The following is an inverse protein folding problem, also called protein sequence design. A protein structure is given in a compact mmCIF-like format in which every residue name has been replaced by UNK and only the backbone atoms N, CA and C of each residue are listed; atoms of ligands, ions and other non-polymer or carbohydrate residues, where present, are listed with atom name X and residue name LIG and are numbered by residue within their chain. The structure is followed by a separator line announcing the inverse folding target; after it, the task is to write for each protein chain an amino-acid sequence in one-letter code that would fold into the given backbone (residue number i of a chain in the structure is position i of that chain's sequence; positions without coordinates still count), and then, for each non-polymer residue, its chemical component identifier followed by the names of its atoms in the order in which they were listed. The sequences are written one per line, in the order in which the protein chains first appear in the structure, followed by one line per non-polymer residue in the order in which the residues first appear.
data_IF_385544742077
#
_entry.id   IF_385544742077
#
_cell.length_a   1.000
_cell.length_b   1.000
_cell.length_c   1.000
_cell.angle_alpha   90.00
_cell.angle_beta   90.00
_cell.angle_gamma   90.00
#
_symmetry.space_group_name_H-M   'P 1'
#
loop_
_entity.id
_entity.type
_entity.pdbx_description
1 polymer ?
#
# COMPACT_ATOMS: atom_id res chain seq x y z
N UNK A 1 -18.70 10.19 -12.01
CA UNK A 1 -17.74 9.38 -11.01
C UNK A 1 -16.67 10.05 -10.70
N UNK A 2 -17.46 10.62 -8.92
CA UNK A 2 -16.24 11.04 -8.25
C UNK A 2 -14.86 10.45 -8.51
N UNK A 3 -13.92 10.57 -8.60
CA UNK A 3 -12.94 10.61 -8.30
C UNK A 3 -12.26 9.59 -6.80
N UNK A 4 -12.23 8.42 -6.95
CA UNK A 4 -12.15 7.87 -5.90
C UNK A 4 -10.53 7.93 -4.85
N UNK A 5 -10.88 8.03 -3.97
CA UNK A 5 -9.42 9.13 -2.98
C UNK A 5 -8.20 8.33 -3.24
N UNK A 6 -6.77 8.27 -3.96
CA UNK A 6 -5.68 7.60 -3.78
C UNK A 6 -4.42 8.62 -3.18
N UNK A 7 -3.27 7.81 -2.44
CA UNK A 7 -2.69 7.98 -2.12
C UNK A 7 -1.63 8.03 -2.79
N UNK A 8 -1.17 9.61 -2.40
CA UNK A 8 0.35 9.88 -3.81
C UNK A 8 1.47 9.94 -2.98
N UNK A 9 2.47 9.37 -3.47
CA UNK A 9 3.72 9.70 -2.71
C UNK A 9 5.10 9.87 -3.78
N UNK A 10 6.20 10.28 -3.59
CA UNK A 10 7.36 9.83 -4.08
C UNK A 10 8.14 8.67 -3.93
N UNK A 11 7.85 7.41 -5.21
CA UNK A 11 8.86 5.81 -5.05
C UNK A 11 9.43 5.78 -6.12
N UNK A 12 11.10 5.11 -5.36
CA UNK A 12 11.67 4.99 -6.56
C UNK A 12 12.79 6.34 -7.26
N UNK A 13 11.53 6.65 -8.65
CA UNK A 13 12.32 7.15 -9.15
C UNK A 13 11.25 8.80 -9.53
N UNK A 14 10.03 8.94 -9.26
CA UNK A 14 9.03 9.56 -9.58
C UNK A 14 8.02 9.72 -8.33
N UNK A 15 7.19 10.49 -8.37
CA UNK A 15 6.12 10.37 -7.87
C UNK A 15 4.70 9.33 -8.65
N UNK A 16 4.40 8.55 -6.90
CA UNK A 16 3.60 7.66 -7.59
C UNK A 16 1.72 7.77 -6.58
N UNK A 17 1.26 7.38 -7.80
CA UNK A 17 -0.31 6.57 -6.97
C UNK A 17 -0.77 5.64 -7.28
N UNK A 18 -0.75 5.12 -4.90
CA UNK A 18 -1.63 4.07 -5.05
C UNK A 18 -2.55 4.06 -4.31
N UNK A 19 -3.15 3.00 -4.81
CA UNK A 19 -4.93 2.80 -4.51
C UNK A 19 -4.89 1.49 -4.65
N UNK A 20 -5.78 1.19 -3.34
CA UNK A 20 -6.39 -0.64 -3.34
C UNK A 20 -7.57 -0.08 -3.56
N UNK A 21 -8.07 -0.64 -4.61
CA UNK A 21 -9.61 -0.89 -5.22
C UNK A 21 -10.19 -2.18 -4.48
N UNK A 22 -11.02 -2.15 -4.36
CA UNK A 22 -12.03 -3.38 -3.84
C UNK A 22 -11.71 -4.79 -3.82
N UNK A 23 -11.57 -5.06 -5.28
CA UNK A 23 -11.11 -6.57 -6.12
C UNK A 23 -9.77 -6.85 -5.73
N UNK A 24 -8.93 -5.53 -5.30
CA UNK A 24 -7.45 -5.79 -5.01
C UNK A 24 -7.56 -6.36 -3.44
N UNK A 25 -8.82 -5.57 -2.42
CA UNK A 25 -8.59 -6.39 -1.38
C UNK A 25 -8.92 -7.92 -1.04
N UNK A 26 -9.29 -8.25 -1.85
CA UNK A 26 -9.48 -9.54 -2.07
C UNK A 26 -8.30 -10.69 -2.43
N UNK A 27 -7.75 -10.05 -3.39
CA UNK A 27 -6.09 -10.64 -3.78
C UNK A 27 -5.11 -10.34 -2.34
N UNK A 28 -5.41 -9.12 -1.60
CA UNK A 28 -4.41 -9.21 -0.62
C UNK A 28 -4.66 -9.83 0.51
N UNK A 29 -6.02 -10.11 0.70
CA UNK A 29 -6.47 -11.17 1.70
C UNK A 29 -6.06 -12.68 1.14
N UNK A 30 -5.74 -12.96 -0.13
CA UNK A 30 -5.86 -14.51 -0.38
C UNK A 30 -3.92 -14.37 -0.39
N UNK A 31 -2.97 -13.81 -0.72
CA UNK A 31 -1.97 -13.31 -1.00
C UNK A 31 -1.17 -13.92 0.98
N UNK A 32 -2.26 -13.03 1.83
CA UNK A 32 -1.57 -12.71 3.44
C UNK A 32 -1.94 -13.88 4.14
N UNK A 33 -3.32 -14.02 3.74
CA UNK A 33 -3.82 -15.23 4.76
C UNK A 33 -4.50 -14.31 5.79
N UNK A 34 -4.67 -13.37 5.58
CA UNK A 34 -5.59 -12.60 7.13
C UNK A 34 -6.47 -11.26 6.13
N UNK A 35 -7.47 -11.26 6.78
CA UNK A 35 -8.80 -10.43 6.52
C UNK A 35 -8.10 -9.12 6.59
N UNK A 36 -8.74 -8.23 5.89
CA UNK A 36 -8.00 -6.49 5.69
C UNK A 36 -8.53 -5.72 7.34
N UNK A 37 -9.47 -5.78 7.80
CA UNK A 37 -9.34 -5.68 9.06
C UNK A 37 -8.34 -5.81 10.30
N UNK A 38 -8.04 -7.16 9.96
CA UNK A 38 -6.73 -7.55 11.30
C UNK A 38 -5.43 -7.39 10.19
N UNK A 39 -5.49 -6.91 9.09
CA UNK A 39 -4.17 -6.29 8.54
C UNK A 39 -4.03 -5.62 8.84
N UNK A 40 -5.40 -4.14 8.51
CA UNK A 40 -5.04 -2.85 8.68
C UNK A 40 -4.85 -2.77 10.33
N UNK A 41 -4.72 -3.01 11.22
CA UNK A 41 -4.92 -3.35 12.82
C UNK A 41 -3.30 -3.37 12.97
N UNK A 42 -2.67 -4.47 12.15
CA UNK A 42 -1.56 -4.75 12.30
C UNK A 42 -0.35 -3.66 11.86
N UNK A 43 -0.71 -3.63 10.87
CA UNK A 43 0.10 -2.35 10.44
C UNK A 43 0.19 -1.04 11.48
N UNK A 44 -1.21 -0.50 11.58
CA UNK A 44 -1.30 1.03 12.41
C UNK A 44 -1.06 0.83 13.51
N UNK A 45 -0.39 -0.66 13.99
CA UNK A 45 0.32 -0.61 15.41
C UNK A 45 1.68 -1.26 15.52
N UNK A 46 2.23 -1.50 14.41
CA UNK A 46 3.38 -1.54 13.92
C UNK A 46 3.89 -3.22 13.88
N UNK A 47 2.95 -3.79 13.89
CA UNK A 47 3.04 -5.53 13.73
C UNK A 47 2.85 -6.21 12.64
N UNK A 48 3.49 -5.51 11.55
CA UNK A 48 3.20 -6.14 9.91
C UNK A 48 4.42 -6.95 9.67
N UNK A 49 4.23 -8.12 9.07
CA UNK A 49 4.97 -8.86 8.78
C UNK A 49 5.65 -8.22 7.37
N UNK A 50 6.77 -8.83 6.85
CA UNK A 50 7.71 -8.02 5.32
C UNK A 50 7.00 -8.35 4.41
N UNK A 51 6.34 -9.68 4.21
CA UNK A 51 5.76 -9.64 3.34
C UNK A 51 4.14 -8.54 2.83
N UNK A 52 3.82 -8.74 3.94
CA UNK A 52 2.14 -8.02 3.77
C UNK A 52 3.04 -6.48 3.29
N UNK A 53 4.07 -5.63 4.14
CA UNK A 53 4.64 -4.51 3.65
C UNK A 53 4.45 -4.42 1.97
N UNK A 54 5.37 -5.15 1.37
CA UNK A 54 5.61 -5.26 0.18
C UNK A 54 4.53 -5.43 -0.63
N UNK A 55 3.15 -6.57 -0.32
CA UNK A 55 2.05 -6.75 -0.83
C UNK A 55 1.37 -5.57 -1.24
N UNK A 56 0.64 -4.58 0.13
CA UNK A 56 0.20 -3.62 0.09
C UNK A 56 0.76 -2.61 -0.72
N UNK A 57 1.93 -2.47 -1.04
CA UNK A 57 2.58 -1.33 -1.67
C UNK A 57 2.44 -1.67 -3.40
N UNK A 58 2.58 -3.31 -3.36
CA UNK A 58 2.55 -3.72 -5.00
C UNK A 58 1.33 -3.24 -5.02
N UNK A 59 0.15 -3.96 -4.49
CA UNK A 59 -1.26 -3.73 -4.97
C UNK A 59 -1.95 -1.92 -5.09
N UNK A 60 -1.55 -1.92 -4.35
CA UNK A 60 -1.50 -0.06 -3.96
C UNK A 60 -0.52 0.77 -5.33
N UNK A 61 0.14 0.22 -6.16
CA UNK A 61 0.68 0.43 -7.40
C UNK A 61 -0.36 -0.09 -8.39
N UNK A 62 -0.39 -1.12 -8.46
CA UNK A 62 -1.19 -1.73 -9.45
C UNK A 62 -2.99 -1.06 -9.51
N UNK A 63 -3.34 -0.62 -7.79
CA UNK A 63 -4.78 -0.13 -8.34
C UNK A 63 -4.67 1.66 -8.68
N UNK A 64 -3.18 2.05 -8.12
CA UNK A 64 -2.89 3.18 -8.59
C UNK A 64 -2.42 3.67 -10.35
N UNK A 65 -2.51 2.29 -10.95
CA UNK A 65 -2.33 2.59 -12.55
C UNK A 65 -1.28 1.94 -13.42
N UNK A 66 -0.33 1.26 -12.15
CA UNK A 66 1.24 0.59 -12.55
C UNK A 66 0.36 -0.97 -13.15
N UNK A 67 0.76 -1.23 -14.21
CA UNK A 67 0.86 -2.88 -14.99
C UNK A 67 1.65 -3.60 -13.92
N UNK A 68 0.82 -4.92 -13.47
CA UNK A 68 1.53 -5.92 -12.40
C UNK A 68 3.07 -6.03 -12.20
N UNK A 69 3.18 -5.93 -13.72
CA UNK A 69 4.75 -6.63 -14.16
C UNK A 69 5.51 -5.34 -13.56
N UNK A 70 5.32 -3.90 -14.19
CA UNK A 70 6.04 -2.99 -13.38
C UNK A 70 5.60 -2.53 -11.69
N UNK A 71 4.78 -3.09 -11.20
CA UNK A 71 5.01 -2.72 -10.04
C UNK A 71 5.36 -4.20 -9.45
N UNK A 72 5.90 -5.15 -9.81
CA UNK A 72 6.52 -6.25 -9.21
C UNK A 72 8.47 -5.76 -9.63
N UNK A 73 8.87 -5.21 -10.66
CA UNK A 73 10.45 -5.09 -10.77
C UNK A 73 10.68 -3.87 -9.97
N UNK A 74 9.40 -2.96 -9.36
CA UNK A 74 9.26 -1.47 -8.70
C UNK A 74 9.48 -2.12 -7.21
N UNK A 75 8.76 -3.07 -6.54
CA UNK A 75 9.27 -3.72 -5.54
C UNK A 75 10.50 -3.91 -5.29
N UNK A 76 10.83 -5.23 -6.32
CA UNK A 76 12.20 -5.83 -6.06
C UNK A 76 13.66 -4.20 -6.61
N UNK A 77 13.42 -3.63 -6.83
CA UNK A 77 14.48 -2.47 -7.22
C UNK A 77 14.01 -1.18 -5.85
N UNK A 78 13.22 -1.29 -5.82
CA UNK A 78 13.33 -0.34 -4.63
C UNK A 78 12.24 -0.42 -3.52
N UNK A 79 11.38 -1.42 -2.74
CA UNK A 79 10.91 -2.21 -2.09
C UNK A 79 11.80 -2.72 -1.27
N UNK A 80 11.91 -4.06 -1.69
CA UNK A 80 12.81 -5.20 -0.93
C UNK A 80 14.43 -5.08 -0.55
N UNK A 81 14.94 -3.94 -0.63
CA UNK A 81 16.47 -3.78 -0.32
C UNK A 81 16.43 -2.98 0.37
N UNK A 82 15.49 -2.09 0.53
CA UNK A 82 15.61 -0.98 1.59
C UNK A 82 15.37 -1.01 3.06
N UNK A 83 15.66 -0.07 3.90
CA UNK A 83 14.76 -0.01 5.27
C UNK A 83 13.33 -0.37 5.45
N UNK A 84 12.44 -1.21 6.01
CA UNK A 84 11.13 -1.44 6.34
C UNK A 84 10.26 -0.31 6.59
N UNK A 85 11.25 0.59 7.63
CA UNK A 85 10.48 2.23 8.01
C UNK A 85 10.45 3.26 6.64
N UNK A 86 11.14 2.88 5.98
CA UNK A 86 10.80 4.13 4.74
C UNK A 86 10.16 4.06 4.55
N UNK A 87 9.37 2.43 3.65
CA UNK A 87 8.21 2.11 3.10
C UNK A 87 6.97 1.86 3.96
N UNK A 88 7.15 1.76 5.46
CA UNK A 88 5.74 1.76 6.40
C UNK A 88 5.09 3.11 6.16
N UNK A 89 5.09 4.25 6.08
CA UNK A 89 4.15 5.29 5.61
C UNK A 89 4.29 4.84 4.87
N UNK A 90 4.18 5.08 3.45
CA UNK A 90 3.93 4.44 1.84
C UNK A 90 2.48 3.31 2.27
N UNK A 91 2.59 2.13 2.77
CA UNK A 91 1.79 1.17 2.88
C UNK A 91 0.76 1.58 4.07
N UNK A 92 0.73 2.28 5.00
CA UNK A 92 -0.08 3.07 6.03
C UNK A 92 -1.23 3.96 5.66
N UNK A 93 -0.46 5.04 4.72
CA UNK A 93 -1.46 5.85 4.12
C UNK A 93 -2.25 5.02 2.73
N UNK A 94 -1.72 4.14 2.09
CA UNK A 94 -2.71 3.25 1.05
C UNK A 94 -4.01 2.37 2.02
N UNK A 95 -3.69 2.18 2.94
CA UNK A 95 -4.48 1.51 4.25
C UNK A 95 -5.66 2.76 4.48
N UNK A 96 -4.80 3.60 4.68
CA UNK A 96 -5.71 4.55 5.38
C UNK A 96 -6.58 4.97 4.29
N UNK A 97 -6.49 5.45 3.09
CA UNK A 97 -7.17 5.41 2.18
C UNK A 97 -7.98 4.59 1.50
N UNK A 98 -7.75 3.15 1.86
CA UNK A 98 -8.41 2.37 1.96
C UNK A 98 -10.13 2.64 2.81
N UNK A 99 -9.55 2.25 3.98
CA UNK A 99 -10.68 2.23 5.60
C UNK A 99 -11.11 3.69 5.85
N UNK A 100 -11.11 4.76 5.25
CA UNK A 100 -10.86 6.15 5.54
C UNK A 100 -11.50 6.88 4.80
N UNK A 101 -10.64 6.83 3.18
CA UNK A 101 -11.30 7.64 2.34
C UNK A 101 -10.06 8.80 2.24
N UNK A 102 -9.33 8.91 3.23
CA UNK A 102 -8.12 10.04 2.92
C UNK A 102 -6.87 9.30 4.02
N UNK A 103 -5.90 10.17 3.59
CA UNK A 103 -4.62 9.82 4.44
C UNK A 103 -4.91 10.84 5.88
N UNK A 104 -4.31 10.07 7.10
CA UNK A 104 -4.55 11.09 8.42
C UNK A 104 -3.32 12.05 8.27
N UNK A 105 -3.59 13.01 7.67
CA UNK A 105 -2.62 14.07 8.50
C UNK A 105 -2.73 14.21 9.95
N UNK A 106 -1.38 13.93 10.69
CA UNK A 106 -0.63 14.13 11.98
C UNK A 106 -0.46 15.79 11.61
N UNK A 107 -1.83 16.71 11.75
CA UNK A 107 -1.65 18.06 12.12
C UNK A 107 -1.98 17.67 13.26
N UNK A 108 -0.90 18.08 14.55
CA UNK A 108 -0.58 18.39 15.90
C UNK A 108 -0.92 19.76 15.65
#
# INVERSE_FOLDING_TARGET
MSDAPTHRQFFGDTERNFRLKPELVTELERITGAGIGGLSRRFFAGDFRHAELLGVIRLGLIGGGEDPETAAALIDAYAAPRPLMELYPIAVGILEVLMFGKVSTDEE
#
